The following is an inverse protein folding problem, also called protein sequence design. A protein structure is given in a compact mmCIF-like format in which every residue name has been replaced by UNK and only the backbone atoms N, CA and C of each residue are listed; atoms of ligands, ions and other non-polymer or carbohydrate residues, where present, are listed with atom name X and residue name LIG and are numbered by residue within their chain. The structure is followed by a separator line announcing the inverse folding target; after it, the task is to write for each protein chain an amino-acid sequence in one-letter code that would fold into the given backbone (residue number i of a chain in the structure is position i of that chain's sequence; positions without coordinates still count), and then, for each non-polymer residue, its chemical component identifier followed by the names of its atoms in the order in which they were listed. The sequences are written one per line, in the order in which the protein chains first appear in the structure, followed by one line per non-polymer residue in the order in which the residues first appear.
data_IF_923682883956
#
_entry.id   IF_923682883956
#
_cell.length_a   1.000
_cell.length_b   1.000
_cell.length_c   1.000
_cell.angle_alpha   90.00
_cell.angle_beta   90.00
_cell.angle_gamma   90.00
#
_symmetry.space_group_name_H-M   'P 1'
#
loop_
_entity.id
_entity.type
_entity.pdbx_description
1 polymer ?
#
# COMPACT_ATOMS: atom_id res chain seq x y z
N UNK A 1 -36.90 32.04 -38.86
CA UNK A 1 -37.80 33.45 -38.35
C UNK A 1 -37.93 33.61 -36.64
N UNK A 2 -37.72 34.44 -36.70
CA UNK A 2 -37.97 35.09 -35.15
C UNK A 2 -37.04 34.24 -33.83
N UNK A 3 -36.19 35.09 -33.34
CA UNK A 3 -35.77 35.16 -32.16
C UNK A 3 -36.62 35.99 -31.03
N UNK A 4 -36.21 35.28 -29.51
CA UNK A 4 -36.46 35.76 -28.33
C UNK A 4 -35.31 36.39 -27.77
N UNK A 5 -34.52 37.03 -27.12
CA UNK A 5 -33.56 37.42 -26.72
C UNK A 5 -34.50 38.23 -25.04
N UNK A 6 -34.10 37.30 -24.25
CA UNK A 6 -34.20 37.76 -22.54
C UNK A 6 -32.89 38.40 -21.57
N UNK A 7 -33.56 39.44 -21.28
CA UNK A 7 -32.33 40.13 -20.57
C UNK A 7 -31.88 39.61 -19.35
N UNK A 8 -30.52 40.12 -19.47
CA UNK A 8 -29.36 39.83 -18.17
C UNK A 8 -29.83 41.08 -17.32
N UNK A 9 -29.97 40.49 -15.96
CA UNK A 9 -30.59 41.60 -14.92
C UNK A 9 -28.89 41.49 -13.84
N UNK A 10 -28.03 42.84 -14.02
CA UNK A 10 -27.14 42.43 -13.39
C UNK A 10 -27.55 43.31 -12.21
N UNK A 11 -27.35 42.18 -10.94
CA UNK A 11 -27.51 43.04 -9.56
C UNK A 11 -26.17 43.20 -8.70
N UNK A 12 -25.94 44.29 -8.83
CA UNK A 12 -24.24 44.56 -7.84
C UNK A 12 -24.89 44.73 -6.34
N UNK A 13 -23.90 43.71 -5.66
CA UNK A 13 -24.05 43.54 -4.16
C UNK A 13 -23.06 44.06 -3.47
N UNK A 14 -22.99 45.03 -3.16
CA UNK A 14 -21.94 45.90 -2.00
C UNK A 14 -22.11 45.29 -0.78
N UNK A 15 -20.97 44.72 -0.29
CA UNK A 15 -20.90 43.81 0.56
C UNK A 15 -19.67 44.46 1.13
N UNK A 16 -19.54 45.29 2.15
CA UNK A 16 -18.79 46.07 3.11
C UNK A 16 -18.06 44.92 3.92
N UNK A 17 -16.92 45.19 3.80
CA UNK A 17 -15.41 44.48 4.53
C UNK A 17 -15.49 44.49 6.24
N UNK A 18 -15.65 43.30 7.16
CA UNK A 18 -15.22 43.10 8.38
C UNK A 18 -14.98 41.73 8.54
N UNK A 19 -13.94 41.09 9.04
CA UNK A 19 -13.55 39.76 9.16
C UNK A 19 -12.00 39.63 8.97
N UNK A 20 -11.34 40.44 9.69
CA UNK A 20 -9.95 39.98 9.65
C UNK A 20 -9.07 38.76 11.04
N UNK A 21 -10.49 38.46 11.70
CA UNK A 21 -9.72 37.85 12.51
C UNK A 21 -10.13 36.34 12.90
N UNK A 22 -10.64 35.55 12.09
CA UNK A 22 -11.44 33.89 11.94
C UNK A 22 -10.11 33.04 11.40
N UNK A 23 -9.66 33.55 10.39
CA UNK A 23 -8.33 32.78 9.91
C UNK A 23 -7.49 32.68 10.59
N UNK A 24 -6.93 33.38 11.66
CA UNK A 24 -5.94 32.48 12.73
C UNK A 24 -6.11 31.83 13.49
N UNK A 25 -7.47 31.43 13.76
CA UNK A 25 -8.02 30.65 14.67
C UNK A 25 -8.13 28.83 13.99
N UNK A 26 -7.73 28.78 12.67
CA UNK A 26 -8.02 27.86 11.83
C UNK A 26 -6.63 27.37 12.07
N UNK A 27 -5.61 28.12 11.83
CA UNK A 27 -4.09 27.56 11.62
C UNK A 27 -3.59 27.21 12.96
N UNK A 28 -4.03 27.79 14.48
CA UNK A 28 -4.23 26.84 15.32
C UNK A 28 -4.59 25.75 15.78
N UNK A 29 -5.71 25.65 15.33
CA UNK A 29 -6.35 24.28 15.33
C UNK A 29 -5.30 22.69 14.71
N UNK A 30 -4.94 23.55 13.95
CA UNK A 30 -4.72 22.29 12.85
C UNK A 30 -2.59 21.81 13.67
N UNK A 31 -2.46 22.78 14.71
CA UNK A 31 -1.00 22.37 15.24
C UNK A 31 -0.95 21.82 16.42
N UNK A 32 -1.96 21.13 17.12
CA UNK A 32 -2.49 20.22 18.08
C UNK A 32 -2.30 18.91 17.75
N UNK A 33 -0.83 18.31 17.55
CA UNK A 33 -0.54 17.32 17.35
C UNK A 33 -1.39 16.05 18.02
N UNK A 34 -2.54 15.91 17.48
CA UNK A 34 -3.64 14.62 18.04
C UNK A 34 -2.26 13.55 18.37
N UNK A 35 -1.12 13.06 18.82
CA UNK A 35 -0.78 11.99 18.99
C UNK A 35 -2.26 10.80 18.96
N UNK A 36 -2.41 10.22 18.11
CA UNK A 36 -3.37 9.27 18.05
C UNK A 36 -3.69 8.05 19.57
N UNK A 37 -4.57 8.72 20.63
CA UNK A 37 -4.37 7.87 21.70
C UNK A 37 -4.20 6.63 21.35
N UNK A 38 -3.63 5.77 21.68
CA UNK A 38 -3.54 4.08 21.86
C UNK A 38 -4.59 3.38 21.76
N UNK A 39 -5.75 3.45 21.94
CA UNK A 39 -6.92 2.93 21.40
C UNK A 39 -7.74 3.28 20.15
N UNK A 40 -7.09 4.35 20.04
CA UNK A 40 -8.04 4.94 18.59
C UNK A 40 -6.55 4.03 17.30
N UNK A 41 -5.30 4.24 17.75
CA UNK A 41 -4.69 3.18 16.29
C UNK A 41 -4.58 1.69 16.65
N UNK A 42 -5.20 1.39 17.23
CA UNK A 42 -5.72 -0.46 17.89
C UNK A 42 -6.99 -0.28 16.71
N UNK A 43 -8.22 0.61 17.31
CA UNK A 43 -9.06 -0.13 16.27
C UNK A 43 -8.77 0.56 14.78
N UNK A 44 -7.96 1.36 14.40
CA UNK A 44 -7.09 1.32 13.06
C UNK A 44 -7.02 0.47 12.57
N UNK A 45 -6.07 -0.33 13.40
CA UNK A 45 -5.31 -1.51 13.14
C UNK A 45 -6.49 -2.64 12.91
N UNK A 46 -7.19 -3.03 13.44
CA UNK A 46 -8.16 -3.96 13.53
C UNK A 46 -9.39 -3.38 12.48
N UNK A 47 -9.43 -2.67 12.06
CA UNK A 47 -9.93 -2.21 10.65
C UNK A 47 -9.28 -2.53 9.53
N UNK A 48 -8.16 -2.16 9.31
CA UNK A 48 -6.85 -2.25 8.90
C UNK A 48 -7.79 -3.98 8.26
N UNK A 49 -6.88 -4.84 9.57
CA UNK A 49 -7.30 -6.36 9.69
C UNK A 49 -8.08 -7.37 8.84
N UNK A 50 -9.53 -6.58 9.33
CA UNK A 50 -10.57 -6.78 9.15
C UNK A 50 -10.92 -6.80 7.70
N UNK A 51 -10.64 -5.60 7.24
CA UNK A 51 -10.47 -4.98 5.42
C UNK A 51 -9.14 -6.25 4.62
N UNK A 52 -8.00 -7.00 5.20
CA UNK A 52 -7.20 -7.18 4.44
C UNK A 52 -8.50 -9.19 4.63
N UNK A 53 -9.28 -9.36 5.74
CA UNK A 53 -9.66 -10.52 6.05
C UNK A 53 -10.67 -10.58 4.53
N UNK A 54 -11.34 -9.42 4.42
CA UNK A 54 -12.63 -9.57 3.37
C UNK A 54 -12.22 -9.54 2.04
N UNK A 55 -10.96 -8.98 2.00
CA UNK A 55 -10.47 -9.24 0.34
C UNK A 55 -9.68 -10.80 0.38
N UNK A 56 -9.43 -11.29 1.23
CA UNK A 56 -9.19 -13.04 1.31
C UNK A 56 -9.95 -14.23 0.90
N UNK A 57 -11.38 -13.42 1.90
CA UNK A 57 -12.46 -14.36 1.65
C UNK A 57 -13.18 -14.18 0.09
N UNK A 58 -13.22 -12.62 0.04
CA UNK A 58 -13.39 -12.83 -1.46
C UNK A 58 -12.31 -13.34 -2.65
N UNK A 59 -11.45 -13.72 -2.78
CA UNK A 59 -10.40 -14.46 -3.13
C UNK A 59 -10.54 -15.90 -3.15
N UNK A 60 -10.90 -16.15 -2.00
CA UNK A 60 -10.78 -17.79 -1.84
C UNK A 60 -12.13 -18.26 -2.83
N UNK A 61 -13.24 -17.40 -2.76
CA UNK A 61 -14.50 -17.80 -3.41
C UNK A 61 -14.39 -17.58 -5.15
N UNK A 62 -13.39 -16.89 -5.85
CA UNK A 62 -13.40 -17.30 -7.23
C UNK A 62 -11.70 -17.69 -7.79
N UNK A 63 -11.14 -18.36 -6.92
CA UNK A 63 -10.07 -18.51 -7.27
C UNK A 63 -10.15 -19.94 -7.69
N UNK A 64 -9.08 -20.38 -8.99
CA UNK A 64 -9.48 -21.39 -9.49
C UNK A 64 -7.58 -21.93 -9.46
N UNK A 65 -7.77 -23.62 -9.15
CA UNK A 65 -6.37 -24.17 -9.67
C UNK A 65 -5.87 -23.91 -10.35
N UNK A 66 -4.20 -23.22 -10.32
CA UNK A 66 -3.34 -22.38 -11.35
C UNK A 66 -3.90 -21.06 -11.78
N UNK A 67 -4.46 -20.57 -10.93
CA UNK A 67 -4.57 -18.97 -10.84
C UNK A 67 -3.57 -18.66 -10.66
N UNK A 68 -3.39 -17.52 -11.05
CA UNK A 68 -2.36 -16.39 -10.30
C UNK A 68 -3.09 -15.20 -9.68
N UNK A 69 -2.48 -15.56 -8.16
CA UNK A 69 -3.33 -13.88 -7.53
C UNK A 69 -2.17 -12.78 -7.03
N UNK A 70 -2.73 -12.03 -8.21
CA UNK A 70 -2.12 -10.82 -8.23
C UNK A 70 -2.58 -9.36 -7.17
N UNK A 71 -1.85 -9.00 -5.74
CA UNK A 71 -1.94 -7.95 -4.97
C UNK A 71 -1.51 -6.95 -5.32
N UNK A 72 -2.43 -5.88 -5.46
CA UNK A 72 -1.66 -4.28 -5.37
C UNK A 72 -1.76 -3.77 -4.13
N UNK A 73 -0.97 -2.72 -3.57
CA UNK A 73 -0.73 -1.83 -2.63
C UNK A 73 -0.78 -1.81 -1.45
N UNK A 74 -0.52 -0.89 -0.51
CA UNK A 74 -0.02 -1.08 1.05
C UNK A 74 -1.17 -1.44 1.81
N UNK A 75 -2.48 -0.98 1.33
CA UNK A 75 -3.61 -1.46 1.98
C UNK A 75 -4.02 -2.57 1.97
N UNK A 76 -3.31 -3.57 1.24
CA UNK A 76 -3.67 -5.26 1.23
C UNK A 76 -2.56 -5.97 1.71
N UNK A 77 -1.41 -5.50 2.42
CA UNK A 77 -0.27 -6.28 2.66
C UNK A 77 -0.11 -7.37 3.39
N UNK A 78 -1.33 -7.24 4.21
CA UNK A 78 -1.72 -8.99 4.88
C UNK A 78 -2.50 -10.11 4.19
N UNK A 79 -2.77 -9.45 3.16
CA UNK A 79 -3.94 -10.39 2.17
C UNK A 79 -2.86 -11.75 1.61
N UNK A 80 -1.32 -11.94 1.45
CA UNK A 80 -0.61 -12.61 0.58
C UNK A 80 -0.79 -13.69 1.85
N UNK A 81 0.05 -13.44 3.35
CA UNK A 81 -0.30 -14.29 4.45
C UNK A 81 -1.60 -15.21 4.56
N UNK A 82 -2.15 -14.06 4.47
CA UNK A 82 -3.74 -14.43 4.87
C UNK A 82 -4.42 -15.74 3.52
N UNK A 83 -4.27 -15.39 2.58
CA UNK A 83 -4.26 -16.23 1.33
C UNK A 83 -3.39 -17.66 1.55
N UNK A 84 -2.31 -17.24 1.74
CA UNK A 84 -1.45 -18.49 1.91
C UNK A 84 -2.05 -19.49 3.72
N UNK A 85 -2.74 -19.28 4.21
CA UNK A 85 -3.47 -20.09 5.15
C UNK A 85 -4.48 -21.29 4.11
N UNK A 86 -5.23 -20.80 3.81
CA UNK A 86 -6.35 -21.74 2.95
C UNK A 86 -5.50 -21.87 1.52
N UNK A 87 -4.79 -21.19 0.92
CA UNK A 87 -4.16 -21.91 -0.64
C UNK A 87 -2.98 -21.76 -0.36
N UNK A 88 -2.04 -22.89 0.06
CA UNK A 88 -0.57 -23.29 0.31
C UNK A 88 -0.14 -23.17 -0.96
N UNK A 89 -0.42 -23.55 -2.03
CA UNK A 89 0.10 -24.20 -3.10
C UNK A 89 0.27 -22.82 -4.85
N UNK A 90 -0.97 -21.64 -4.18
CA UNK A 90 -1.67 -20.78 -5.14
C UNK A 90 0.11 -20.07 -5.36
N UNK A 91 -0.31 -19.46 -6.48
CA UNK A 91 1.18 -18.53 -7.19
C UNK A 91 0.68 -17.04 -6.62
N UNK A 92 1.48 -16.28 -5.66
CA UNK A 92 1.24 -15.10 -4.85
C UNK A 92 2.32 -13.82 -5.44
N UNK A 93 2.11 -12.86 -6.35
CA UNK A 93 2.50 -11.90 -6.55
C UNK A 93 2.11 -10.67 -5.81
N UNK A 94 2.82 -9.90 -4.91
CA UNK A 94 2.36 -8.46 -4.41
C UNK A 94 3.43 -7.32 -5.52
N UNK A 95 2.46 -5.95 -5.51
CA UNK A 95 3.01 -4.79 -5.85
C UNK A 95 3.13 -3.11 -5.72
N UNK A 96 4.12 -3.34 -4.76
CA UNK A 96 4.10 -1.91 -3.71
C UNK A 96 4.06 -1.06 -4.82
N UNK A 97 2.88 -0.22 -5.09
CA UNK A 97 3.27 1.17 -5.67
C UNK A 97 3.64 2.19 -5.36
N UNK A 98 3.97 2.33 -4.06
CA UNK A 98 4.53 3.48 -3.28
C UNK A 98 6.33 2.89 -2.66
N UNK A 99 6.92 4.47 -2.20
CA UNK A 99 8.28 4.15 -1.89
C UNK A 99 8.16 3.19 -0.68
N UNK A 100 9.47 2.70 -0.78
CA UNK A 100 8.82 1.57 0.63
C UNK A 100 10.10 2.26 1.78
N UNK A 101 9.84 2.74 3.03
CA UNK A 101 10.53 3.45 3.80
C UNK A 101 11.89 3.03 4.05
N UNK A 102 12.47 3.45 4.85
CA UNK A 102 13.83 3.06 5.52
C UNK A 102 13.85 2.60 6.48
N UNK A 103 14.65 1.62 7.59
CA UNK A 103 14.44 0.79 8.27
C UNK A 103 14.17 1.92 9.81
N UNK A 104 14.65 2.71 9.74
CA UNK A 104 14.76 3.98 10.20
C UNK A 104 13.17 4.42 10.74
N UNK A 105 12.35 4.34 9.99
CA UNK A 105 11.05 4.68 9.68
C UNK A 105 10.34 3.76 10.08
N UNK A 106 10.57 2.85 9.38
CA UNK A 106 9.66 1.56 9.22
C UNK A 106 9.36 1.18 10.99
N UNK A 107 10.68 1.25 11.30
CA UNK A 107 10.36 0.92 13.18
C UNK A 107 9.98 1.29 13.41
N UNK A 108 9.02 2.34 13.36
CA UNK A 108 8.28 3.50 14.55
C UNK A 108 6.63 2.65 14.48
N UNK A 109 6.35 2.04 13.47
CA UNK A 109 5.26 1.46 13.28
C UNK A 109 5.28 -0.04 14.29
N UNK A 110 4.31 -0.37 15.33
CA UNK A 110 3.93 -0.40 16.24
C UNK A 110 3.81 -2.17 15.07
N UNK A 111 2.88 -2.78 14.25
CA UNK A 111 2.38 -3.88 13.37
C UNK A 111 3.60 -4.03 12.77
N UNK A 112 4.77 -3.28 12.88
CA UNK A 112 5.97 -3.65 11.59
C UNK A 112 6.40 -5.28 11.27
N UNK A 113 6.06 -6.02 11.92
CA UNK A 113 6.25 -7.42 12.14
C UNK A 113 5.06 -7.92 11.46
N UNK A 114 4.06 -7.84 12.03
CA UNK A 114 2.78 -8.34 11.26
C UNK A 114 2.91 -7.93 9.49
N UNK A 115 3.03 -6.77 8.97
CA UNK A 115 2.90 -6.06 8.07
C UNK A 115 3.94 -6.83 6.98
N UNK A 116 5.24 -6.99 7.93
CA UNK A 116 6.59 -7.90 7.01
C UNK A 116 6.32 -9.59 6.84
N UNK A 117 5.73 -10.04 7.62
CA UNK A 117 5.04 -11.32 7.48
C UNK A 117 4.06 -11.56 6.56
N UNK A 118 3.01 -10.87 6.72
CA UNK A 118 1.97 -10.20 5.44
C UNK A 118 2.31 -10.24 4.11
N UNK A 119 3.48 -9.41 3.69
CA UNK A 119 4.13 -9.55 2.58
C UNK A 119 4.60 -10.61 2.57
N UNK A 120 5.38 -11.00 3.36
CA UNK A 120 6.75 -12.54 2.90
C UNK A 120 6.03 -14.07 2.26
N UNK A 121 4.36 -13.28 2.89
CA UNK A 121 3.27 -14.63 2.01
C UNK A 121 3.24 -14.54 0.44
N UNK A 122 3.97 -14.00 0.13
CA UNK A 122 4.12 -13.53 -1.74
C UNK A 122 5.15 -14.59 -1.80
N UNK A 123 5.38 -14.80 -3.36
CA UNK A 123 6.39 -15.38 -4.00
C UNK A 123 7.04 -14.54 -4.57
N UNK A 124 6.22 -13.78 -5.34
CA UNK A 124 6.96 -12.27 -5.56
C UNK A 124 6.66 -10.90 -4.92
N UNK A 125 7.36 -9.69 -4.59
CA UNK A 125 7.24 -8.99 -4.25
C UNK A 125 7.75 -7.54 -5.35
N UNK A 126 7.12 -7.02 -6.05
CA UNK A 126 7.52 -5.93 -7.30
C UNK A 126 7.78 -4.56 -6.53
N UNK A 127 8.76 -3.89 -6.85
CA UNK A 127 9.37 -2.28 -6.29
C UNK A 127 9.18 -1.32 -7.79
N UNK A 128 9.21 -0.43 -7.34
CA UNK A 128 9.37 0.65 -8.30
C UNK A 128 10.83 0.99 -8.86
N UNK A 129 11.96 0.40 -7.82
CA UNK A 129 13.12 1.37 -8.00
C UNK A 129 13.83 0.28 -7.19
N UNK A 130 15.02 0.35 -7.23
CA UNK A 130 16.04 -0.68 -6.42
C UNK A 130 16.21 -0.57 -5.18
N UNK A 131 16.35 1.05 -4.77
CA UNK A 131 16.48 1.20 -3.48
C UNK A 131 15.30 1.32 -2.43
N UNK A 132 14.13 1.00 -2.56
CA UNK A 132 12.85 0.15 -2.10
C UNK A 132 13.14 -1.28 -2.34
N UNK A 133 13.77 -2.18 -2.84
CA UNK A 133 13.48 -3.17 -2.17
C UNK A 133 14.70 -3.45 -1.75
N UNK A 134 16.10 -2.58 -1.91
CA UNK A 134 16.94 -2.80 -0.54
C UNK A 134 16.26 -2.01 1.10
N UNK A 135 15.49 -1.19 0.73
CA UNK A 135 14.95 -0.63 2.13
C UNK A 135 14.44 -2.28 2.87
N UNK A 136 13.16 -2.78 1.92
CA UNK A 136 12.47 -4.11 2.27
C UNK A 136 12.88 -5.13 2.99
N UNK A 137 14.10 -4.96 2.42
CA UNK A 137 15.28 -6.49 2.95
C UNK A 137 15.75 -5.90 3.89
N UNK A 138 16.60 -4.91 4.18
CA UNK A 138 17.01 -4.49 5.45
C UNK A 138 15.81 -4.21 6.65
N UNK A 139 14.55 -3.92 6.57
CA UNK A 139 13.31 -4.16 7.16
C UNK A 139 13.40 -5.41 7.70
N UNK A 140 13.34 -6.30 6.83
CA UNK A 140 12.68 -7.87 7.41
C UNK A 140 14.09 -8.34 8.08
N UNK A 141 15.26 -8.46 7.48
CA UNK A 141 16.64 -8.54 8.18
C UNK A 141 16.79 -8.22 9.88
N UNK A 142 15.92 -6.91 9.61
CA UNK A 142 15.95 -6.35 11.34
C UNK A 142 15.38 -6.36 11.96
N UNK A 143 13.71 -7.09 11.43
CA UNK A 143 12.56 -7.11 12.93
C UNK A 143 12.14 -8.58 12.58
N UNK A 144 12.79 -9.24 11.57
CA UNK A 144 12.32 -10.67 11.68
C UNK A 144 13.46 -11.54 11.71
N UNK A 145 13.37 -12.61 12.57
CA UNK A 145 14.23 -13.42 13.23
C UNK A 145 14.25 -14.72 12.35
N UNK A 146 15.45 -15.14 11.50
CA UNK A 146 15.51 -15.84 10.72
C UNK A 146 15.15 -15.42 9.31
N UNK A 147 15.00 -14.25 9.29
CA UNK A 147 14.92 -13.89 8.06
C UNK A 147 16.96 -13.84 7.09
N UNK A 148 16.93 -14.04 6.00
CA UNK A 148 17.74 -14.10 5.20
C UNK A 148 17.39 -13.95 3.66
N UNK A 149 18.89 -12.85 3.68
CA UNK A 149 18.95 -12.84 1.96
C UNK A 149 19.95 -13.30 1.07
N UNK A 150 18.86 -14.00 -0.27
CA UNK A 150 19.70 -14.80 -0.81
C UNK A 150 20.24 -13.69 -2.10
N UNK A 151 21.24 -13.24 -1.55
CA UNK A 151 21.80 -11.79 -2.69
C UNK A 151 21.08 -10.74 -2.71
N UNK A 152 20.65 -9.91 -4.14
CA UNK A 152 19.68 -9.15 -3.68
C UNK A 152 18.54 -8.57 -4.20
N UNK A 153 18.07 -10.18 -4.71
CA UNK A 153 17.16 -10.83 -5.34
C UNK A 153 15.85 -11.39 -4.60
N UNK A 154 16.30 -11.99 -3.14
CA UNK A 154 15.49 -12.92 -2.76
C UNK A 154 15.52 -12.96 -1.27
N UNK A 155 14.31 -13.01 -0.61
CA UNK A 155 14.23 -12.86 0.79
C UNK A 155 13.96 -14.97 1.37
N UNK A 156 14.26 -15.44 2.00
CA UNK A 156 13.84 -16.85 2.40
C UNK A 156 14.00 -16.47 4.20
N UNK A 157 12.30 -16.72 4.69
CA UNK A 157 11.96 -16.94 6.03
C UNK A 157 10.88 -17.92 6.13
N UNK A 158 11.38 -18.54 7.10
CA UNK A 158 10.58 -19.79 7.75
C UNK A 158 10.54 -20.79 6.75
N UNK A 159 11.29 -21.14 5.88
CA UNK A 159 11.49 -22.14 4.80
C UNK A 159 10.67 -21.83 3.71
N UNK A 160 10.28 -20.68 3.14
CA UNK A 160 9.65 -19.82 1.94
C UNK A 160 10.59 -18.79 1.34
N UNK A 161 10.65 -18.46 -0.08
CA UNK A 161 11.37 -17.76 -0.60
C UNK A 161 10.79 -17.12 -1.08
N UNK A 162 11.00 -15.81 -1.02
CA UNK A 162 10.22 -14.42 -1.83
C UNK A 162 11.04 -13.66 -2.60
N UNK A 163 10.80 -14.33 -4.01
CA UNK A 163 11.48 -13.08 -5.01
C UNK A 163 11.15 -11.42 -5.03
N UNK A 164 12.40 -10.74 -5.01
CA UNK A 164 12.18 -9.77 -5.47
C UNK A 164 12.47 -8.97 -6.68
N UNK A 165 11.42 -8.34 -7.11
CA UNK A 165 11.71 -7.81 -8.86
C UNK A 165 11.46 -6.33 -8.65
N UNK A 166 12.25 -5.78 -9.35
CA UNK A 166 12.21 -4.13 -9.53
C UNK A 166 12.23 -3.89 -11.14
N UNK A 167 10.82 -3.10 -11.29
CA UNK A 167 10.44 -2.83 -12.60
C UNK A 167 10.29 -1.23 -12.61
N UNK A 168 11.23 -0.73 -13.49
CA UNK A 168 11.49 0.79 -13.55
C UNK A 168 10.45 1.01 -14.41
N UNK A 169 9.96 0.42 -15.42
CA UNK A 169 9.37 0.92 -16.41
C UNK A 169 7.80 1.37 -15.95
N UNK A 170 7.40 -0.09 -14.98
CA UNK A 170 6.01 0.48 -14.23
C UNK A 170 5.67 2.10 -13.54
N UNK A 171 6.35 3.07 -13.68
CA UNK A 171 6.03 4.50 -13.35
C UNK A 171 5.08 4.94 -14.37
N UNK A 172 4.96 4.58 -15.74
CA UNK A 172 4.06 4.82 -16.53
C UNK A 172 2.91 3.59 -16.99
N UNK A 173 3.08 2.51 -16.86
CA UNK A 173 2.07 1.21 -17.21
C UNK A 173 1.88 0.62 -16.05
N UNK A 174 0.52 0.51 -15.95
CA UNK A 174 -0.72 -0.93 -15.06
C UNK A 174 -0.27 -1.81 -15.79
N UNK A 175 -0.12 -2.22 -17.18
CA UNK A 175 0.37 -3.49 -17.66
C UNK A 175 1.43 -3.81 -17.78
N UNK A 176 2.39 -3.27 -17.63
CA UNK A 176 4.01 -3.51 -18.05
C UNK A 176 4.37 -4.18 -16.65
N UNK A 177 3.59 -4.77 -15.56
CA UNK A 177 3.87 -5.64 -14.84
C UNK A 177 3.73 -6.67 -15.10
N UNK A 178 2.82 -7.26 -16.26
CA UNK A 178 2.85 -8.27 -17.03
C UNK A 178 4.06 -8.56 -17.60
N UNK A 179 4.25 -7.79 -18.85
CA UNK A 179 5.58 -7.65 -19.44
C UNK A 179 7.32 -8.19 -18.39
N UNK A 180 7.15 -7.47 -17.59
CA UNK A 180 8.25 -7.55 -16.55
C UNK A 180 8.29 -9.12 -15.98
N UNK A 181 7.09 -9.80 -15.25
CA UNK A 181 6.76 -10.97 -15.03
C UNK A 181 7.45 -11.86 -16.09
N UNK A 182 7.21 -11.62 -17.14
CA UNK A 182 7.26 -12.47 -18.36
C UNK A 182 9.14 -12.54 -18.84
N UNK A 183 9.76 -11.41 -18.68
CA UNK A 183 10.92 -11.32 -19.17
C UNK A 183 11.65 -11.22 -17.76
N UNK A 184 11.41 -11.57 -16.86
CA UNK A 184 12.28 -11.97 -15.43
C UNK A 184 12.16 -13.82 -15.24
N UNK A 185 11.28 -14.04 -15.80
CA UNK A 185 10.50 -15.59 -16.04
C UNK A 185 12.36 -16.32 -17.09
N UNK A 186 12.35 -15.96 -18.24
CA UNK A 186 13.32 -16.01 -19.25
C UNK A 186 14.77 -15.79 -18.92
#
# INVERSE_FOLDING_TARGET
AFGSRRPTTTATATTSNNNNNDDNNRYTRAQSGSSAQPHQMKDMWEAYVSTNQRFTETVREVYEDGDMIWVHGYHLMLVPLMIRAYLPNATIGFNMHIPFPTSEIFRVLPWRREILMGLLGADFIGFQVPGHSRHFVHCCTRVLLGTSSIGAAQISYRGRVTRLLVCECCFYCIHCFECCFYCSLF
#
